data_IF_193707351857
#
_entry.id   IF_193707351857
#
_cell.length_a   1.000
_cell.length_b   1.000
_cell.length_c   1.000
_cell.angle_alpha   90.00
_cell.angle_beta   90.00
_cell.angle_gamma   90.00
#
_symmetry.space_group_name_H-M   'P 1'
#
loop_
_entity.id
_entity.type
_entity.pdbx_description
1 polymer ?
#
# COMPACT_ATOMS: atom_id res chain seq x y z
N UNK A 1 -20.48 1.35 13.13
CA UNK A 1 -19.42 1.37 12.54
C UNK A 1 -19.25 2.04 12.84
N UNK A 2 -19.72 2.10 13.11
CA UNK A 2 -18.41 2.21 12.25
C UNK A 2 -18.15 2.68 12.14
N UNK A 3 -18.67 2.37 12.74
CA UNK A 3 -17.27 2.81 12.33
C UNK A 3 -16.79 3.15 11.92
N UNK A 4 -17.56 2.74 12.33
CA UNK A 4 -16.50 3.55 11.57
C UNK A 4 -16.36 3.87 11.60
N UNK A 5 -16.83 3.97 11.98
CA UNK A 5 -15.80 4.56 11.36
C UNK A 5 -15.27 4.90 11.08
N UNK A 6 -15.69 5.12 11.84
CA UNK A 6 -14.85 5.25 10.81
C UNK A 6 -14.47 6.15 10.38
N UNK A 7 -14.91 5.44 11.08
CA UNK A 7 -13.76 6.20 10.06
C UNK A 7 -13.70 6.59 9.61
N UNK A 8 -14.26 6.81 10.48
CA UNK A 8 -13.60 6.97 9.25
C UNK A 8 -13.65 7.24 9.03
N UNK A 9 -13.96 7.50 9.34
CA UNK A 9 -13.29 8.07 8.50
C UNK A 9 -12.89 7.89 8.10
N UNK A 10 -14.10 8.49 8.90
CA UNK A 10 -13.69 8.26 7.82
C UNK A 10 -13.19 8.71 7.18
N UNK A 11 -13.78 8.02 7.91
CA UNK A 11 -13.47 8.62 6.61
C UNK A 11 -12.97 8.85 5.87
N UNK A 12 -13.64 8.80 6.43
CA UNK A 12 -12.98 9.02 5.29
C UNK A 12 -12.74 9.26 4.41
N UNK A 13 -13.42 9.41 5.42
CA UNK A 13 -13.23 9.60 4.27
C UNK A 13 -13.04 9.60 3.46
N UNK A 14 -13.56 8.90 4.24
CA UNK A 14 -12.97 8.71 3.20
C UNK A 14 -12.59 9.61 2.34
N UNK A 15 -13.24 9.55 2.09
CA UNK A 15 -13.36 10.16 1.09
C UNK A 15 -12.87 10.46 0.15
N UNK A 16 -13.18 10.45 0.52
CA UNK A 16 -13.14 10.22 -0.59
C UNK A 16 -13.11 10.89 -1.13
N UNK A 17 -13.30 11.20 -0.76
CA UNK A 17 -12.57 11.65 -2.20
C UNK A 17 -12.82 12.12 -2.77
N UNK A 18 -12.92 11.90 -2.75
CA UNK A 18 -12.75 12.60 -3.63
C UNK A 18 -12.26 13.06 -4.70
N UNK A 19 -12.44 12.93 -4.88
CA UNK A 19 -11.80 13.09 -5.78
C UNK A 19 -11.24 13.53 -6.26
N UNK A 20 -11.37 13.68 -6.08
CA UNK A 20 -10.54 13.88 -7.09
C UNK A 20 -10.47 13.57 -7.14
N UNK A 21 -10.60 13.92 -7.81
CA UNK A 21 -9.70 13.77 -7.77
C UNK A 21 -8.91 14.19 -8.66
N UNK A 22 -8.72 13.57 -8.82
CA UNK A 22 -8.10 13.40 -8.78
C UNK A 22 -6.74 13.39 -9.24
N UNK A 23 -6.91 13.42 -9.43
CA UNK A 23 -6.17 13.29 -10.32
C UNK A 23 -5.66 13.25 -10.75
N UNK A 24 -5.61 13.75 -10.75
CA UNK A 24 -4.81 13.80 -11.36
C UNK A 24 -2.86 14.57 -10.89
N UNK A 25 -2.65 14.47 -11.01
CA UNK A 25 -1.38 14.86 -11.03
C UNK A 25 -0.41 13.52 -10.83
N UNK A 26 -0.87 12.90 -11.54
CA UNK A 26 -0.28 11.14 -12.16
C UNK A 26 -0.37 10.54 -10.46
N UNK A 27 -0.14 10.74 -9.65
CA UNK A 27 -0.62 9.81 -8.41
C UNK A 27 -1.36 8.26 -8.50
N UNK A 28 -0.84 7.01 -7.91
CA UNK A 28 -1.44 5.93 -8.24
C UNK A 28 -1.45 5.70 -6.85
N UNK A 29 -2.63 4.80 -6.55
CA UNK A 29 -2.80 4.44 -5.29
C UNK A 29 -2.53 2.68 -5.06
N UNK A 30 -2.13 2.69 -3.81
CA UNK A 30 -1.75 1.41 -3.44
C UNK A 30 -2.16 0.68 -2.45
N UNK A 31 -3.14 -0.16 -2.68
CA UNK A 31 -3.96 -0.90 -1.25
C UNK A 31 -3.04 -2.17 -0.67
N UNK A 32 -2.93 -1.73 0.58
CA UNK A 32 -2.48 -3.05 1.22
C UNK A 32 -3.21 -3.90 2.25
N UNK A 33 -3.53 -5.25 2.09
CA UNK A 33 -4.09 -6.06 3.43
C UNK A 33 -3.16 -7.32 3.63
N UNK A 34 -2.85 -7.12 5.47
CA UNK A 34 -2.39 -8.01 5.77
C UNK A 34 -2.77 -9.14 6.74
N UNK A 35 -2.39 -10.53 6.43
CA UNK A 35 -2.66 -11.64 7.28
C UNK A 35 -1.77 -12.07 8.37
N UNK A 36 -0.63 -11.47 7.52
CA UNK A 36 0.67 -11.63 9.18
C UNK A 36 1.16 -10.32 9.11
N UNK A 37 1.67 -10.01 10.24
CA UNK A 37 2.64 -8.59 10.71
C UNK A 37 3.86 -8.50 9.56
N UNK A 38 3.65 -7.31 8.99
CA UNK A 38 4.12 -7.17 7.86
C UNK A 38 5.44 -5.47 8.22
N UNK A 39 6.63 -5.52 7.67
CA UNK A 39 6.98 -4.40 7.53
C UNK A 39 6.96 -4.20 6.41
N UNK A 40 6.38 -2.91 6.01
CA UNK A 40 6.18 -2.02 4.81
C UNK A 40 7.36 -1.06 4.22
N UNK A 41 8.42 -0.36 3.69
CA UNK A 41 8.61 1.06 2.86
C UNK A 41 8.28 0.92 1.87
N UNK A 42 7.95 2.53 1.25
CA UNK A 42 7.45 3.17 0.23
C UNK A 42 8.06 4.13 -0.84
N UNK A 43 8.36 4.26 -1.53
CA UNK A 43 9.14 5.55 -1.85
C UNK A 43 8.81 5.56 -3.19
N UNK A 44 9.02 7.04 -3.52
CA UNK A 44 8.02 7.85 -4.54
C UNK A 44 9.10 7.76 -5.89
N UNK A 45 8.65 8.22 -6.95
CA UNK A 45 9.29 8.61 -8.13
C UNK A 45 10.91 9.47 -7.64
N UNK A 46 10.78 10.44 -6.31
CA UNK A 46 12.07 11.14 -6.28
C UNK A 46 13.03 9.88 -4.95
N UNK A 47 12.12 8.77 -4.83
CA UNK A 47 12.99 7.88 -3.96
C UNK A 47 12.91 8.47 -2.39
N UNK A 48 12.27 9.55 -2.37
CA UNK A 48 11.53 10.09 -0.98
C UNK A 48 10.48 9.05 -0.24
N UNK A 49 10.92 8.38 0.97
CA UNK A 49 10.29 7.65 1.61
C UNK A 49 9.16 8.25 2.10
N UNK A 50 7.62 7.43 1.38
CA UNK A 50 6.05 8.10 1.77
C UNK A 50 5.62 7.31 2.55
N UNK A 51 6.30 5.97 3.03
CA UNK A 51 5.49 5.30 4.12
C UNK A 51 6.52 3.87 4.02
N UNK A 52 6.62 4.26 5.62
CA UNK A 52 7.40 3.07 6.53
C UNK A 52 6.51 2.55 7.69
N UNK A 53 6.05 1.49 8.08
CA UNK A 53 5.68 1.01 8.98
C UNK A 53 5.38 -0.02 9.14
N UNK A 54 5.72 -1.02 10.41
CA UNK A 54 5.27 -2.40 10.44
C UNK A 54 3.21 -2.43 10.75
N UNK A 55 3.35 -3.25 10.21
CA UNK A 55 1.69 -3.25 10.54
C UNK A 55 1.41 -4.49 10.68
N UNK A 56 0.17 -4.43 11.76
CA UNK A 56 -0.08 -5.53 12.51
C UNK A 56 -1.39 -6.80 11.30
N UNK A 57 -1.21 -7.84 11.94
CA UNK A 57 -1.99 -8.69 11.08
C UNK A 57 -3.70 -8.43 11.33
N UNK A 58 -3.84 -8.46 10.43
CA UNK A 58 -5.29 -7.56 10.25
C UNK A 58 -5.34 -6.56 9.69
N UNK A 59 -4.67 -5.63 9.62
CA UNK A 59 -4.59 -3.99 9.55
C UNK A 59 -4.51 -4.15 7.62
N UNK A 60 -4.94 -2.82 7.07
CA UNK A 60 -4.91 -2.36 5.70
C UNK A 60 -4.53 -0.65 6.22
N UNK A 61 -3.97 -0.59 4.95
CA UNK A 61 -3.13 0.33 4.45
C UNK A 61 -3.53 0.77 3.02
N UNK A 62 -3.67 2.48 2.84
CA UNK A 62 -3.74 3.10 1.40
C UNK A 62 -3.14 3.86 1.10
N UNK A 63 -1.83 4.09 -0.02
CA UNK A 63 -0.52 5.20 0.36
C UNK A 63 -0.85 5.51 -1.21
N UNK A 64 -0.95 6.60 -1.19
CA UNK A 64 -0.66 7.18 -2.65
C UNK A 64 0.39 8.14 -3.20
N UNK A 65 1.01 7.72 -4.41
CA UNK A 65 2.56 8.45 -4.57
C UNK A 65 2.36 8.23 -6.10
N UNK A 66 3.17 9.46 -6.43
CA UNK A 66 3.74 9.61 -7.76
C UNK A 66 4.64 7.80 -8.13
N UNK A 67 4.40 7.29 -9.51
CA UNK A 67 5.14 6.55 -9.88
C UNK A 67 6.52 6.73 -10.65
N UNK A 68 7.76 5.84 -10.89
CA UNK A 68 7.77 4.50 -10.11
C UNK A 68 7.66 4.51 -8.97
N UNK A 69 6.94 3.73 -8.08
CA UNK A 69 6.76 3.53 -6.30
C UNK A 69 8.14 2.56 -6.42
N UNK A 70 8.85 2.67 -5.36
CA UNK A 70 9.81 1.67 -4.44
C UNK A 70 9.14 0.91 -3.88
N UNK A 71 9.38 -0.21 -3.48
CA UNK A 71 8.32 -1.44 -2.71
C UNK A 71 9.17 -2.10 -1.84
N UNK A 72 9.44 -2.40 -0.81
CA UNK A 72 9.83 -3.59 0.28
C UNK A 72 9.13 -3.63 1.34
N UNK A 73 8.75 -5.24 1.16
CA UNK A 73 7.98 -5.61 1.94
C UNK A 73 7.88 -6.81 2.70
N UNK A 74 8.35 -6.85 3.99
CA UNK A 74 8.77 -8.15 4.84
C UNK A 74 7.71 -8.94 4.92
N UNK A 75 7.82 -10.19 5.00
CA UNK A 75 6.65 -11.05 5.14
C UNK A 75 5.70 -11.26 3.93
N UNK A 76 6.42 -10.54 3.28
CA UNK A 76 5.51 -10.72 2.11
C UNK A 76 4.68 -11.58 1.23
N UNK A 77 4.94 -12.85 1.85
CA UNK A 77 3.83 -14.28 1.73
C UNK A 77 2.17 -13.81 2.70
N UNK A 78 2.44 -13.19 3.36
CA UNK A 78 1.16 -12.62 4.02
C UNK A 78 0.40 -11.08 3.99
N UNK A 79 0.98 -10.49 2.21
CA UNK A 79 0.33 -9.35 2.13
C UNK A 79 -0.78 -10.04 0.84
N UNK A 80 -1.48 -8.83 0.42
CA UNK A 80 -2.53 -8.50 -0.48
C UNK A 80 -1.87 -7.44 -0.94
N UNK A 81 -1.75 -7.06 -2.52
CA UNK A 81 -1.34 -5.96 -2.83
C UNK A 81 -1.92 -5.10 -4.03
N UNK A 82 -2.97 -4.22 -4.04
CA UNK A 82 -3.59 -3.50 -5.26
C UNK A 82 -2.92 -2.85 -5.75
N UNK A 83 -2.76 -2.50 -6.94
CA UNK A 83 -2.15 -1.05 -7.51
C UNK A 83 -2.89 -0.26 -8.56
N UNK A 84 -3.67 0.86 -8.21
CA UNK A 84 -5.31 1.34 -8.88
C UNK A 84 -6.11 0.65 -9.09
N UNK A 85 -6.04 -0.70 -7.98
CA UNK A 85 -7.72 -1.63 -8.17
C UNK A 85 -6.84 -2.84 -8.98
N UNK A 86 -5.72 -3.03 -9.51
CA UNK A 86 -5.16 -4.42 -10.04
C UNK A 86 -4.73 -4.87 -8.89
N UNK A 87 -4.90 -6.15 -8.49
CA UNK A 87 -4.23 -7.13 -7.67
C UNK A 87 -2.80 -7.19 -8.34
N UNK A 88 -1.58 -7.58 -7.65
CA UNK A 88 -0.47 -7.60 -8.11
C UNK A 88 -0.22 -8.96 -6.76
N UNK A 89 0.58 -9.87 -7.62
CA UNK A 89 0.99 -11.03 -7.28
C UNK A 89 2.33 -10.76 -6.96
N UNK A 90 3.37 -10.62 -5.49
CA UNK A 90 3.79 -10.59 -5.21
C UNK A 90 4.92 -11.64 -4.53
N UNK A 91 5.16 -12.92 -5.14
CA UNK A 91 5.31 -13.93 -5.77
C UNK A 91 6.83 -13.91 -6.35
N UNK A 92 6.49 -13.43 -7.82
CA UNK A 92 7.65 -13.44 -8.25
C UNK A 92 8.68 -12.38 -7.82
N UNK A 93 8.42 -11.36 -7.06
CA UNK A 93 9.72 -10.44 -6.56
C UNK A 93 9.94 -10.67 -4.98
N UNK A 94 9.17 -11.89 -4.49
CA UNK A 94 9.78 -12.46 -2.72
C UNK A 94 10.72 -13.24 -2.93
N UNK A 95 11.92 -12.90 -2.35
CA UNK A 95 12.99 -13.80 -2.07
C UNK A 95 12.80 -14.77 -0.89
N UNK A 96 12.81 -15.83 -1.54
CA UNK A 96 12.31 -17.05 -0.28
C UNK A 96 13.03 -17.24 1.07
N UNK A 97 14.28 -16.83 1.08
CA UNK A 97 15.36 -17.19 2.30
C UNK A 97 14.51 -16.23 3.47
N UNK A 98 14.07 -15.02 2.62
CA UNK A 98 13.65 -14.21 4.33
C UNK A 98 12.46 -13.38 4.21
N UNK A 99 11.66 -14.05 2.99
CA UNK A 99 10.31 -13.35 2.60
C UNK A 99 9.83 -12.35 2.05
N UNK A 100 11.25 -11.78 1.99
CA UNK A 100 11.40 -9.86 1.70
C UNK A 100 10.48 -9.55 -0.16
N UNK A 101 9.68 -9.25 -0.35
CA UNK A 101 9.72 -8.57 -1.21
C UNK A 101 9.78 -7.40 -1.72
N UNK A 102 11.27 -6.76 -3.38
CA UNK A 102 11.44 -5.92 -3.21
C UNK A 102 11.21 -5.49 -4.79
N UNK A 103 10.83 -4.28 -5.25
CA UNK A 103 10.15 -4.37 -6.56
C UNK A 103 9.62 -2.85 -6.47
N UNK A 104 9.56 -2.23 -8.27
CA UNK A 104 8.99 -1.31 -8.41
C UNK A 104 7.36 -1.24 -9.08
N UNK A 105 6.52 0.06 -9.18
CA UNK A 105 5.60 -0.70 -9.67
C UNK A 105 5.37 1.39 -10.57
N UNK A 106 5.24 0.75 -12.17
CA UNK A 106 5.11 2.13 -12.82
C UNK A 106 3.81 3.11 -13.04
#
# INVERSE_FOLDING_TARGET
>A
PLLPPVTTEIKETAQTNVLESSTDSGEKTVQLTFSRESWVEIRDSKKKVIFMKTNARGSEQVVKGTPPLYLVIGNASGVGLTYNGKLVDLAPYTRKADDVARFSLE
#
